data_IF_782443330667
#
_entry.id   IF_782443330667
#
_cell.length_a   1.000
_cell.length_b   1.000
_cell.length_c   1.000
_cell.angle_alpha   90.00
_cell.angle_beta   90.00
_cell.angle_gamma   90.00
#
_symmetry.space_group_name_H-M   'P 1'
#
loop_
_entity.id
_entity.type
_entity.pdbx_description
1 polymer ?
#
# COMPACT_ATOMS: atom_id res chain seq x y z
N UNK A 1 -20.47 -17.16 12.43
CA UNK A 1 -20.01 -15.75 11.15
C UNK A 1 -18.54 -16.65 10.41
N UNK A 2 -18.83 -16.27 9.33
CA UNK A 2 -17.63 -16.45 8.30
C UNK A 2 -17.10 -15.43 8.14
N UNK A 3 -15.88 -14.90 7.99
CA UNK A 3 -15.23 -14.22 7.19
C UNK A 3 -13.92 -14.57 6.12
N UNK A 4 -14.31 -14.15 4.66
CA UNK A 4 -14.08 -14.74 3.59
C UNK A 4 -13.02 -13.63 3.19
N UNK A 5 -11.45 -13.94 2.93
CA UNK A 5 -10.29 -12.94 2.99
C UNK A 5 -9.59 -13.28 1.75
N UNK A 6 -9.68 -12.33 0.27
CA UNK A 6 -8.83 -12.55 -0.71
C UNK A 6 -7.55 -12.71 -0.58
N UNK A 7 -6.67 -12.48 0.30
CA UNK A 7 -5.53 -12.30 0.95
C UNK A 7 -5.01 -13.49 1.71
N UNK A 8 -3.87 -13.92 1.40
CA UNK A 8 -3.42 -14.59 2.66
C UNK A 8 -3.22 -14.85 4.03
N UNK A 9 -3.10 -13.30 4.39
CA UNK A 9 -3.38 -12.71 5.68
C UNK A 9 -4.29 -12.08 6.09
N UNK A 10 -5.15 -12.24 7.37
CA UNK A 10 -6.64 -11.13 7.98
C UNK A 10 -6.24 -10.27 8.46
N UNK A 11 -6.74 -9.11 8.01
CA UNK A 11 -6.34 -7.86 8.88
C UNK A 11 -6.64 -6.12 7.62
N UNK A 12 -6.58 -6.80 5.98
CA UNK A 12 -7.11 -6.01 5.22
C UNK A 12 -6.03 -5.22 5.23
N UNK A 13 -6.16 -3.78 5.13
CA UNK A 13 -5.22 -2.53 5.29
C UNK A 13 -4.73 -2.11 6.38
N UNK A 14 -5.24 -2.70 7.36
CA UNK A 14 -4.62 -2.55 8.72
C UNK A 14 -3.18 -3.66 8.66
N UNK A 15 -3.11 -4.50 7.94
CA UNK A 15 -1.66 -5.00 7.42
C UNK A 15 -1.24 -5.06 5.98
N UNK A 16 -1.87 -4.76 5.13
CA UNK A 16 -1.05 -4.18 3.93
C UNK A 16 -0.52 -3.21 3.56
N UNK A 17 -1.40 -1.95 4.14
CA UNK A 17 -1.55 -1.27 4.04
C UNK A 17 -0.80 0.07 4.61
N UNK A 18 -0.98 -0.32 6.56
CA UNK A 18 -0.25 0.32 6.94
C UNK A 18 0.74 -0.26 7.80
N UNK A 19 2.20 0.20 7.44
CA UNK A 19 3.35 -0.24 8.04
C UNK A 19 4.05 -0.40 9.69
N UNK A 20 4.15 -1.46 9.26
CA UNK A 20 4.76 -1.70 11.22
C UNK A 20 5.19 -1.09 12.03
N UNK A 21 5.40 0.06 11.73
CA UNK A 21 6.17 1.38 12.28
C UNK A 21 5.33 2.41 12.51
N UNK A 22 4.19 2.28 12.31
CA UNK A 22 2.81 2.60 12.65
C UNK A 22 1.39 1.82 13.58
N UNK A 23 1.36 0.77 13.06
CA UNK A 23 1.06 -0.20 13.58
C UNK A 23 0.97 -1.78 13.43
N UNK A 24 1.74 -2.14 14.74
CA UNK A 24 2.35 -3.31 14.60
C UNK A 24 1.50 -4.19 14.04
N UNK A 25 1.87 -5.36 13.55
CA UNK A 25 1.21 -6.43 12.85
C UNK A 25 0.20 -7.27 14.04
N UNK A 26 1.27 -7.77 15.16
CA UNK A 26 0.91 -8.13 16.40
C UNK A 26 -0.02 -7.75 16.89
N UNK A 27 -0.92 -6.33 16.97
CA UNK A 27 -2.02 -5.95 17.76
C UNK A 27 -2.95 -6.00 16.87
N UNK A 28 -2.85 -6.46 15.42
CA UNK A 28 -3.84 -7.03 14.77
C UNK A 28 -4.35 -7.88 15.23
N UNK A 29 -3.19 -8.89 14.92
CA UNK A 29 -3.31 -10.63 14.87
C UNK A 29 -4.18 -10.82 16.50
N UNK A 30 -3.61 -10.12 17.73
CA UNK A 30 -4.09 -10.17 18.91
C UNK A 30 -5.58 -9.95 18.57
N UNK A 31 -5.90 -8.82 18.29
CA UNK A 31 -7.56 -8.35 17.95
C UNK A 31 -8.41 -9.89 16.87
N UNK A 32 -7.99 -10.23 16.08
CA UNK A 32 -7.69 -11.11 14.75
C UNK A 32 -8.34 -12.60 15.97
N UNK A 33 -7.37 -13.05 17.00
CA UNK A 33 -7.85 -14.07 17.68
C UNK A 33 -8.66 -13.66 18.74
N UNK A 34 -9.05 -12.77 18.96
CA UNK A 34 -9.77 -12.62 20.12
C UNK A 34 -11.42 -12.60 19.33
N UNK A 35 -11.22 -12.48 18.35
CA UNK A 35 -12.73 -12.92 17.14
C UNK A 35 -12.47 -14.67 17.11
N UNK A 36 -11.42 -15.01 16.59
CA UNK A 36 -11.35 -16.89 16.99
C UNK A 36 -11.98 -17.09 17.86
N UNK A 37 -11.51 -16.92 19.52
CA UNK A 37 -11.94 -17.17 20.70
C UNK A 37 -13.68 -17.22 20.34
N UNK A 38 -14.33 -16.06 19.96
CA UNK A 38 -15.59 -16.06 19.92
C UNK A 38 -16.22 -16.42 19.02
N UNK A 39 -15.57 -17.61 18.31
CA UNK A 39 -16.35 -18.29 16.98
C UNK A 39 -16.47 -17.65 15.54
N UNK A 40 -15.60 -16.82 15.55
CA UNK A 40 -15.93 -16.24 13.85
C UNK A 40 -14.24 -17.18 13.20
N UNK A 41 -14.66 -17.87 12.13
CA UNK A 41 -14.11 -18.36 11.54
C UNK A 41 -13.79 -17.64 9.69
N UNK A 42 -12.15 -17.70 9.72
CA UNK A 42 -12.09 -16.88 8.56
C UNK A 42 -11.53 -18.09 7.89
N UNK A 43 -11.64 -17.67 6.78
CA UNK A 43 -10.84 -18.40 5.06
C UNK A 43 -10.46 -17.72 4.59
N UNK A 44 -9.31 -17.97 4.37
CA UNK A 44 -7.92 -16.87 3.76
C UNK A 44 -7.94 -17.36 2.33
N UNK A 45 -7.43 -17.08 1.37
CA UNK A 45 -7.26 -17.25 -0.27
C UNK A 45 -8.42 -17.49 -0.80
N UNK A 46 -9.54 -16.21 -0.26
CA UNK A 46 -10.58 -16.89 -1.14
C UNK A 46 -11.47 -15.46 -1.54
N UNK A 47 -11.29 -15.57 -3.03
CA UNK A 47 -12.17 -14.55 -3.46
C UNK A 47 -13.59 -14.96 -4.01
N UNK A 48 -14.32 -14.42 -3.34
CA UNK A 48 -15.75 -14.02 -3.32
C UNK A 48 -16.38 -13.62 -4.55
N UNK A 49 -16.97 -14.28 -5.48
CA UNK A 49 -17.13 -13.91 -7.07
C UNK A 49 -15.56 -14.82 -7.92
N UNK A 50 -15.25 -15.58 -7.54
CA UNK A 50 -14.33 -16.03 -8.09
C UNK A 50 -14.04 -17.73 -7.74
N UNK A 51 -13.78 -17.59 -6.48
CA UNK A 51 -13.20 -18.99 -6.05
C UNK A 51 -14.54 -19.67 -5.15
N UNK A 52 -15.32 -18.79 -4.76
CA UNK A 52 -16.87 -19.08 -4.24
C UNK A 52 -17.97 -18.16 -5.04
N UNK A 53 -18.78 -18.59 -5.28
CA UNK A 53 -19.94 -17.60 -5.76
C UNK A 53 -20.79 -17.78 -4.72
N UNK A 54 -21.45 -16.47 -4.51
CA UNK A 54 -23.03 -16.13 -4.03
C UNK A 54 -23.93 -17.44 -3.95
N UNK A 55 -24.12 -18.37 -5.09
CA UNK A 55 -24.81 -19.21 -4.79
C UNK A 55 -24.41 -20.33 -4.11
N UNK A 56 -22.92 -20.53 -4.19
CA UNK A 56 -22.80 -21.50 -3.10
C UNK A 56 -22.45 -21.20 -1.80
N UNK A 57 -22.14 -19.72 -1.33
CA UNK A 57 -22.68 -19.16 -0.23
C UNK A 57 -23.91 -19.49 0.85
N UNK A 58 -24.52 -19.52 -0.34
CA UNK A 58 -26.54 -20.11 0.17
C UNK A 58 -26.86 -21.06 0.14
N UNK A 59 -26.01 -22.11 -0.92
CA UNK A 59 -26.04 -23.47 -1.12
C UNK A 59 -25.40 -23.77 0.75
N UNK A 60 -24.27 -23.06 1.11
CA UNK A 60 -24.02 -23.97 2.20
C UNK A 60 -24.59 -23.06 3.19
N UNK A 61 -25.42 -22.64 3.13
CA UNK A 61 -26.80 -22.51 4.41
C UNK A 61 -26.71 -20.68 5.05
N UNK A 62 -25.13 -19.75 4.40
CA UNK A 62 -25.34 -18.90 4.69
C UNK A 62 -26.53 -17.90 4.54
N UNK A 63 -27.64 -17.00 5.22
CA UNK A 63 -28.36 -16.83 5.38
C UNK A 63 -28.30 -14.68 4.71
N UNK A 64 -27.28 -14.65 5.08
CA UNK A 64 -27.14 -13.02 4.91
C UNK A 64 -25.10 -12.56 4.45
N UNK A 65 -24.65 -11.95 3.51
CA UNK A 65 -23.64 -11.55 3.54
C UNK A 65 -23.80 -9.89 3.84
N UNK A 66 -22.63 -9.82 4.41
CA UNK A 66 -22.35 -8.05 4.52
C UNK A 66 -20.74 -8.32 3.06
N UNK A 67 -21.03 -6.91 2.67
CA UNK A 67 -19.92 -6.63 1.48
C UNK A 67 -18.44 -5.91 2.23
N UNK A 68 -17.88 -6.02 2.81
CA UNK A 68 -16.62 -5.33 3.08
C UNK A 68 -15.12 -5.55 2.29
N UNK A 69 -15.29 -5.51 0.97
CA UNK A 69 -14.16 -5.61 0.60
C UNK A 69 -13.23 -4.49 0.33
N UNK A 70 -13.79 -3.71 0.50
CA UNK A 70 -12.66 -1.93 1.26
C UNK A 70 -12.24 -1.49 -0.13
N UNK A 71 -11.35 -0.39 -0.03
CA UNK A 71 -11.59 0.18 -1.74
C UNK A 71 -9.60 0.17 -1.67
N UNK A 72 -9.75 -1.15 -2.26
CA UNK A 72 -8.08 -1.68 -2.08
C UNK A 72 -7.66 -1.20 -3.66
N UNK A 73 -8.84 -0.42 -4.92
CA UNK A 73 -8.36 -0.34 -6.19
C UNK A 73 -7.44 0.83 -6.21
N UNK A 74 -6.27 0.84 -6.62
CA UNK A 74 -5.34 2.25 -6.83
C UNK A 74 -6.28 3.50 -7.79
N UNK A 75 -5.93 4.65 -8.11
CA UNK A 75 -6.32 5.94 -8.62
C UNK A 75 -5.38 5.92 -9.60
N UNK A 76 -4.99 5.78 -10.68
CA UNK A 76 -4.02 6.18 -11.76
C UNK A 76 -4.67 7.69 -12.01
N UNK A 77 -3.49 8.83 -12.51
CA UNK A 77 -3.53 9.61 -12.77
C UNK A 77 -3.77 9.65 -14.78
N UNK A 78 -2.79 8.45 -15.11
CA UNK A 78 -3.80 8.31 -16.66
C UNK A 78 -2.37 9.43 -17.92
N UNK A 79 -1.33 9.54 -16.72
CA UNK A 79 -0.57 10.54 -17.54
C UNK A 79 0.16 9.26 -18.48
N UNK A 80 1.03 10.16 -19.49
CA UNK A 80 2.13 8.88 -19.79
C UNK A 80 3.31 8.78 -19.22
N UNK A 81 3.90 7.87 -19.37
CA UNK A 81 4.62 7.14 -18.41
C UNK A 81 4.50 6.02 -17.30
N UNK A 82 3.07 5.95 -16.82
CA UNK A 82 3.17 5.39 -15.69
C UNK A 82 2.81 3.75 -15.76
N UNK A 83 3.01 3.21 -17.30
CA UNK A 83 3.56 2.13 -17.01
C UNK A 83 5.05 1.51 -17.06
N UNK A 84 5.82 2.74 -17.22
CA UNK A 84 7.81 2.45 -16.57
C UNK A 84 7.90 1.88 -15.74
N UNK A 85 8.90 0.95 -15.61
CA UNK A 85 9.38 0.19 -14.37
C UNK A 85 10.05 0.91 -13.25
N UNK A 86 9.33 0.64 -12.02
CA UNK A 86 9.57 2.02 -11.22
C UNK A 86 8.43 2.70 -10.61
N UNK A 87 7.66 2.53 -11.70
CA UNK A 87 5.89 3.32 -11.02
C UNK A 87 5.12 2.14 -10.61
N UNK A 88 4.76 2.82 -9.68
CA UNK A 88 3.60 1.54 -8.75
C UNK A 88 2.94 2.16 -7.95
N UNK A 89 1.64 1.71 -7.96
CA UNK A 89 0.51 2.40 -6.73
C UNK A 89 1.21 2.29 -5.64
N UNK A 90 0.52 3.39 -4.84
CA UNK A 90 1.54 3.27 -2.96
C UNK A 90 0.44 1.77 -2.67
N UNK A 91 -0.54 1.64 -2.83
CA UNK A 91 -1.19 0.08 -2.68
C UNK A 91 -0.68 -1.11 -2.73
N UNK A 92 -0.04 -1.22 -4.11
CA UNK A 92 1.17 -2.54 -4.34
C UNK A 92 2.30 -2.18 -3.83
N UNK A 93 3.03 -0.75 -3.81
CA UNK A 93 4.28 -0.85 -3.12
C UNK A 93 3.92 -1.21 -1.41
N UNK A 94 2.90 -0.95 -0.56
CA UNK A 94 3.14 -1.14 0.63
C UNK A 94 2.61 -2.66 1.34
N UNK A 95 1.72 -2.87 0.23
CA UNK A 95 1.09 -4.56 0.35
C UNK A 95 2.71 -5.19 -0.33
N UNK A 96 3.50 -5.10 -1.19
CA UNK A 96 4.85 -5.49 -1.26
C UNK A 96 5.53 -5.65 0.03
N UNK A 97 5.88 -4.64 0.75
CA UNK A 97 6.99 -4.06 1.94
C UNK A 97 6.20 -4.89 3.21
N UNK A 98 4.71 -4.87 3.23
CA UNK A 98 3.84 -4.71 4.61
C UNK A 98 3.53 -6.72 4.41
N UNK A 99 3.14 -7.41 3.33
CA UNK A 99 2.81 -8.82 3.20
C UNK A 99 3.82 -9.68 2.72
N UNK A 100 4.73 -8.83 1.66
CA UNK A 100 5.31 -10.25 0.99
C UNK A 100 6.72 -9.71 1.42
N UNK A 101 7.22 -9.48 2.31
CA UNK A 101 8.60 -9.27 2.96
C UNK A 101 9.41 -8.55 2.24
N UNK A 102 8.95 -7.94 1.04
CA UNK A 102 9.62 -7.34 -0.39
C UNK A 102 11.05 -6.31 0.16
N UNK A 103 10.79 -5.79 1.05
CA UNK A 103 12.27 -4.75 1.64
C UNK A 103 13.44 -5.82 2.21
N UNK A 104 13.11 -7.07 1.79
CA UNK A 104 14.32 -8.38 2.24
C UNK A 104 15.13 -8.18 1.11
N UNK A 105 16.53 -8.36 0.41
CA UNK A 105 16.22 -8.55 -0.70
C UNK A 105 16.47 -10.53 -1.19
N UNK A 106 16.47 -11.17 -0.18
CA UNK A 106 16.00 -12.55 -0.16
C UNK A 106 15.07 -12.99 -0.30
N UNK A 107 14.25 -12.16 -0.39
CA UNK A 107 12.32 -12.16 -0.49
C UNK A 107 12.00 -12.63 -2.57
N UNK A 108 11.17 -13.55 -2.75
CA UNK A 108 11.02 -14.22 -3.82
C UNK A 108 10.41 -13.14 -4.84
N UNK A 109 9.83 -11.75 -4.32
CA UNK A 109 9.52 -10.46 -4.85
C UNK A 109 10.22 -9.35 -4.24
N UNK A 110 11.19 -9.44 -4.14
CA UNK A 110 11.98 -7.92 -3.16
C UNK A 110 11.43 -6.86 -4.64
N UNK A 111 11.33 -5.61 -3.39
CA UNK A 111 10.66 -4.31 -3.71
C UNK A 111 11.96 -3.42 -4.29
N UNK A 112 11.57 -3.08 -5.66
CA UNK A 112 12.99 -2.16 -5.88
C UNK A 112 13.19 -0.85 -5.03
N UNK A 113 14.58 -1.16 -4.39
CA UNK A 113 14.53 0.09 -3.76
C UNK A 113 15.51 1.36 -4.42
N UNK A 114 14.30 2.78 -4.44
CA UNK A 114 15.02 3.67 -5.92
C UNK A 114 16.32 4.56 -4.67
N UNK A 115 17.02 5.04 -5.01
CA UNK A 115 17.90 5.99 -4.65
C UNK A 115 16.72 7.36 -4.44
N UNK A 116 16.53 7.87 -5.48
CA UNK A 116 15.41 9.06 -5.22
C UNK A 116 13.66 8.52 -5.63
N UNK A 117 12.80 8.71 -4.72
CA UNK A 117 11.74 8.51 -4.82
C UNK A 117 10.55 9.41 -4.60
N UNK A 118 9.63 9.90 -5.28
CA UNK A 118 8.88 10.75 -5.29
C UNK A 118 7.34 9.91 -5.50
N UNK A 119 6.38 10.21 -4.62
CA UNK A 119 5.09 10.12 -3.91
C UNK A 119 4.21 10.75 -4.37
N UNK A 120 3.46 10.98 -5.49
CA UNK A 120 2.17 11.13 -5.68
C UNK A 120 0.88 11.63 -5.08
N UNK A 121 0.52 12.34 -4.04
CA UNK A 121 -0.58 12.37 -3.07
C UNK A 121 -0.17 12.90 -1.95
N UNK A 122 -1.50 13.31 -1.26
CA UNK A 122 -1.04 14.05 0.28
C UNK A 122 -1.83 13.42 1.06
N UNK A 123 -2.46 12.33 0.99
CA UNK A 123 -2.87 11.29 2.04
C UNK A 123 -2.03 10.58 2.73
N UNK A 124 -2.97 9.91 4.02
CA UNK A 124 -1.89 8.78 4.86
C UNK A 124 -1.44 8.16 4.05
N UNK A 125 -1.75 7.53 2.84
CA UNK A 125 -1.04 6.64 2.21
C UNK A 125 0.12 7.28 1.28
N UNK A 126 -0.11 7.78 1.16
CA UNK A 126 1.36 8.93 0.42
C UNK A 126 1.98 8.55 1.98
N UNK A 127 1.89 9.17 2.50
CA UNK A 127 2.87 9.18 4.02
C UNK A 127 3.49 8.03 4.47
N UNK A 128 2.47 7.04 4.29
CA UNK A 128 3.26 5.29 4.55
C UNK A 128 4.29 5.15 3.46
N UNK A 129 3.70 5.74 2.40
CA UNK A 129 4.80 5.03 1.63
C UNK A 129 5.98 5.97 1.54
N UNK A 130 6.05 7.42 1.12
CA UNK A 130 7.21 8.08 1.52
C UNK A 130 8.23 7.78 3.05
N UNK A 131 7.62 7.18 3.89
CA UNK A 131 7.88 6.89 5.07
C UNK A 131 8.67 6.03 5.04
N UNK A 132 8.13 5.04 4.38
CA UNK A 132 8.49 3.20 3.86
C UNK A 132 9.96 3.38 3.04
N UNK A 133 9.88 4.06 1.67
CA UNK A 133 10.78 4.63 1.04
C UNK A 133 12.19 5.31 1.71
N UNK A 134 11.87 6.38 2.52
CA UNK A 134 12.96 6.93 3.54
C UNK A 134 13.73 5.94 4.23
N UNK A 135 12.75 5.03 5.20
CA UNK A 135 13.55 3.80 6.41
C UNK A 135 13.94 2.67 5.51
N UNK A 136 13.57 2.50 4.13
CA UNK A 136 14.23 1.54 3.10
C UNK A 136 15.43 2.10 2.57
N UNK A 137 16.09 3.08 3.00
CA UNK A 137 17.39 3.64 2.57
C UNK A 137 17.36 4.36 1.20
N UNK A 138 16.17 5.35 0.83
CA UNK A 138 15.85 6.32 -0.14
C UNK A 138 17.12 7.34 0.24
N UNK A 139 17.99 8.00 -0.60
CA UNK A 139 18.77 9.29 0.01
C UNK A 139 17.78 10.69 -0.10
N UNK A 140 16.94 10.43 -0.93
CA UNK A 140 16.10 11.87 -1.21
C UNK A 140 14.51 10.78 -1.26
N UNK A 141 13.63 11.10 -0.21
CA UNK A 141 11.82 11.10 -0.63
C UNK A 141 11.06 11.95 -0.47
N UNK A 142 10.05 11.92 -1.65
CA UNK A 142 9.68 13.21 -1.72
C UNK A 142 8.03 12.97 -2.11
N UNK A 143 7.21 14.20 -1.04
CA UNK A 143 6.08 14.09 -1.76
C UNK A 143 5.93 15.00 -2.64
N UNK A 144 5.15 15.06 -3.96
CA UNK A 144 4.17 15.84 -4.94
C UNK A 144 2.77 15.81 -4.75
N UNK A 145 2.52 16.66 -4.54
CA UNK A 145 0.96 17.23 -3.95
C UNK A 145 1.10 18.59 -4.67
N UNK A 146 -0.85 18.44 -5.40
CA UNK A 146 -1.22 19.79 -6.26
C UNK A 146 -1.52 20.55 -5.39
N UNK A 147 -1.92 20.78 -4.15
CA UNK A 147 -2.92 21.77 -3.66
C UNK A 147 -1.27 22.15 -2.21
N UNK A 148 -1.80 23.08 -1.57
CA UNK A 148 -1.03 23.19 -0.07
C UNK A 148 -0.67 22.26 0.98
N UNK A 149 0.11 22.60 1.50
CA UNK A 149 0.36 21.44 2.98
C UNK A 149 -0.82 21.86 3.88
N UNK A 150 -1.40 22.56 3.92
CA UNK A 150 -2.99 22.84 4.85
C UNK A 150 -4.12 21.95 4.59
N UNK A 151 -3.95 21.77 3.05
CA UNK A 151 -5.01 21.04 2.37
C UNK A 151 -4.60 19.37 2.27
N UNK A 152 -3.55 19.11 2.90
CA UNK A 152 -3.61 17.71 2.56
C UNK A 152 -4.35 16.79 3.69
N UNK A 153 -5.30 15.73 2.94
CA UNK A 153 -5.90 14.93 3.32
C UNK A 153 -5.04 14.09 4.90
N UNK A 154 -3.89 14.45 4.68
CA UNK A 154 -3.18 13.25 5.83
C UNK A 154 -3.21 13.57 7.13
N UNK A 155 -3.17 13.14 8.29
CA UNK A 155 -3.20 13.74 9.59
C UNK A 155 -1.99 14.33 9.94
N UNK A 156 -2.36 15.33 10.52
CA UNK A 156 -1.30 16.54 10.81
C UNK A 156 0.03 16.22 11.68
N UNK A 157 -0.06 14.81 12.11
CA UNK A 157 1.04 13.88 12.80
C UNK A 157 1.80 13.13 11.74
N UNK A 158 0.87 12.77 11.27
CA UNK A 158 1.59 12.02 9.91
C UNK A 158 2.61 12.95 9.04
N UNK A 159 2.28 13.93 8.92
CA UNK A 159 2.65 15.15 7.89
C UNK A 159 3.81 15.65 8.50
N UNK A 160 4.18 15.81 10.13
CA UNK A 160 4.76 15.95 11.02
C UNK A 160 5.99 15.20 10.84
N UNK A 161 5.53 13.92 10.67
CA UNK A 161 6.18 12.92 11.03
C UNK A 161 6.98 12.54 9.87
N UNK A 162 6.55 12.47 8.78
CA UNK A 162 7.23 12.68 7.31
C UNK A 162 8.26 13.80 7.50
N UNK A 163 8.06 14.78 7.61
CA UNK A 163 9.33 15.74 7.88
C UNK A 163 9.83 15.48 8.58
N UNK A 164 10.18 14.89 10.33
CA UNK A 164 11.46 14.75 11.05
C UNK A 164 11.79 13.64 10.46
N UNK A 165 11.82 13.01 9.14
CA UNK A 165 12.06 11.83 8.98
C UNK A 165 12.88 12.33 7.41
N UNK A 166 13.05 13.36 7.68
CA UNK A 166 13.73 14.34 6.67
C UNK A 166 12.76 14.16 4.84
N UNK A 167 11.09 14.02 4.76
CA UNK A 167 10.89 13.73 3.41
C UNK A 167 11.04 15.46 2.94
N UNK A 168 11.16 15.73 1.79
CA UNK A 168 10.48 17.19 0.86
C UNK A 168 9.70 16.84 0.52
N UNK A 169 8.93 17.58 0.33
CA UNK A 169 7.59 18.82 0.42
C UNK A 169 7.40 19.60 -0.90
N UNK A 170 7.13 18.79 -2.54
CA UNK A 170 6.74 19.29 -3.24
C UNK A 170 4.89 20.12 -3.69
N UNK A 171 4.94 20.81 -3.12
CA UNK A 171 3.65 21.17 -2.66
C UNK A 171 3.04 22.04 -3.88
N UNK A 172 1.84 22.16 -4.66
CA UNK A 172 1.01 23.27 -5.87
C UNK A 172 1.61 22.57 -7.17
N UNK A 173 2.53 21.40 -7.33
CA UNK A 173 2.77 20.44 -8.08
C UNK A 173 2.35 19.63 -8.51
N UNK A 174 1.72 19.18 -9.85
CA UNK A 174 0.99 17.45 -10.32
C UNK A 174 2.09 17.39 -11.46
N UNK A 175 2.22 16.51 -11.72
CA UNK A 175 2.95 15.16 -12.87
C UNK A 175 2.37 15.76 -14.05
N UNK A 176 2.62 15.95 -15.03
CA UNK A 176 1.78 15.65 -16.25
C UNK A 176 2.38 14.70 -17.29
N UNK A 177 3.75 14.20 -16.75
CA UNK A 177 4.08 13.35 -17.66
C UNK A 177 5.48 12.47 -17.29
N UNK A 178 5.49 11.30 -16.55
CA UNK A 178 6.73 10.71 -16.68
C UNK A 178 7.94 10.58 -17.84
N UNK A 179 8.93 10.75 -17.56
CA UNK A 179 9.93 10.77 -18.76
C UNK A 179 10.45 9.43 -17.81
N UNK A 180 11.19 8.42 -18.91
CA UNK A 180 12.10 7.67 -18.79
C UNK A 180 12.64 6.54 -19.93
N UNK A 181 13.56 5.61 -19.46
CA UNK A 181 13.88 4.57 -20.32
C UNK A 181 13.00 3.02 -20.92
N UNK A 182 12.67 2.48 -21.53
CA UNK A 182 12.45 1.34 -21.34
C UNK A 182 13.00 -0.07 -21.48
N UNK A 183 14.81 0.53 -21.03
CA UNK A 183 15.95 -0.30 -21.03
C UNK A 183 16.16 -0.31 -19.80
N UNK A 184 16.18 -1.43 -18.90
CA UNK A 184 16.83 -1.44 -17.61
C UNK A 184 17.97 -1.47 -17.93
N UNK A 185 19.31 -0.50 -17.58
CA UNK A 185 20.52 -0.26 -17.03
C UNK A 185 20.55 -0.25 -15.93
N UNK A 186 21.62 -1.19 -15.13
CA UNK A 186 22.13 -0.83 -14.12
C UNK A 186 22.35 0.71 -13.24
N UNK A 187 22.67 1.36 -14.30
CA UNK A 187 22.72 3.09 -14.05
C UNK A 187 21.89 4.07 -14.58
N UNK A 188 20.52 3.32 -15.23
CA UNK A 188 19.08 3.77 -15.14
C UNK A 188 18.66 4.35 -13.81
N UNK A 189 18.68 3.61 -13.15
CA UNK A 189 18.12 3.59 -11.25
C UNK A 189 18.37 4.70 -11.02
N UNK A 190 19.76 5.55 -11.08
CA UNK A 190 20.05 6.75 -10.34
C UNK A 190 19.31 8.11 -10.84
N UNK A 191 18.54 8.19 -12.27
CA UNK A 191 17.95 9.02 -12.80
C UNK A 191 16.64 9.27 -12.91
N UNK A 192 16.11 8.15 -12.30
CA UNK A 192 14.41 8.02 -12.30
C UNK A 192 14.16 9.14 -11.28
N UNK A 193 13.28 9.90 -11.82
CA UNK A 193 12.37 10.67 -10.54
C UNK A 193 11.22 10.47 -10.69
#
# INVERSE_FOLDING_TARGET
>A
MTVFEALHEIGGVLKYGIPEFRLPNKIVDVEIDGLRKMGVRFEKDCIVGKTISYDDLHADGFKGVFVASGAGLPNFMNIPGENFVGVMSSNEYLTRVNLMDAANPESDTPVLQGKKVAVIGGGNTAMDSVRTARRLGAERAMIVYRRSEEEMPARLEEVKHAKEEGVEFLTLHNPIEYIGCLLYTSDAADDLI
#
